data_IF_244727776600
#
_entry.id   IF_244727776600
#
_cell.length_a   1.000
_cell.length_b   1.000
_cell.length_c   1.000
_cell.angle_alpha   90.00
_cell.angle_beta   90.00
_cell.angle_gamma   90.00
#
_symmetry.space_group_name_H-M   'P 1'
#
loop_
_entity.id
_entity.type
_entity.pdbx_description
1 polymer ?
#
# COMPACT_ATOMS: atom_id res chain seq x y z
N UNK A 1 -14.60 -30.46 -7.05
CA UNK A 1 -14.42 -31.54 -7.26
C UNK A 1 -13.18 -31.64 -6.39
N UNK A 2 -12.10 -30.97 -7.89
CA UNK A 2 -10.39 -30.72 -7.15
C UNK A 2 -10.06 -29.46 -6.52
N UNK A 3 -10.69 -28.67 -5.74
CA UNK A 3 -11.33 -27.61 -4.67
C UNK A 3 -11.73 -28.54 -3.47
N UNK A 4 -12.32 -29.58 -3.79
CA UNK A 4 -12.85 -30.28 -2.51
C UNK A 4 -11.83 -30.44 -1.97
N UNK A 5 -12.49 -30.74 -0.26
CA UNK A 5 -11.46 -31.03 0.86
C UNK A 5 -11.81 -32.37 0.79
N UNK A 6 -12.53 -32.81 0.64
CA UNK A 6 -12.61 -34.41 0.58
C UNK A 6 -12.67 -35.17 0.05
N UNK A 7 -12.35 -34.84 -1.64
CA UNK A 7 -11.46 -35.63 -2.52
C UNK A 7 -9.89 -35.37 -2.20
N UNK A 8 -9.21 -36.21 -2.11
CA UNK A 8 -7.93 -36.95 -2.05
C UNK A 8 -7.09 -36.29 -2.78
N UNK A 9 -7.33 -35.82 -3.99
CA UNK A 9 -6.63 -35.83 -5.44
C UNK A 9 -5.66 -34.45 -5.09
N UNK A 10 -4.27 -34.63 -4.71
CA UNK A 10 -3.87 -33.34 -4.95
C UNK A 10 -2.88 -32.98 -6.06
N UNK A 11 -2.19 -34.68 -6.76
CA UNK A 11 -1.09 -34.24 -7.76
C UNK A 11 -2.02 -34.54 -8.72
N UNK A 12 -1.65 -34.02 -10.47
CA UNK A 12 -2.17 -33.86 -11.51
C UNK A 12 -0.93 -33.74 -12.49
N UNK A 13 -0.94 -34.74 -13.17
CA UNK A 13 0.19 -35.05 -14.32
C UNK A 13 -0.86 -34.88 -15.50
N UNK A 14 0.27 -33.70 -16.21
CA UNK A 14 -0.89 -33.28 -17.64
C UNK A 14 0.08 -33.17 -18.59
N UNK A 15 -0.11 -33.60 -19.89
CA UNK A 15 0.81 -33.37 -20.96
C UNK A 15 0.53 -31.74 -22.07
N UNK A 16 -0.53 -31.33 -21.47
CA UNK A 16 -1.17 -30.08 -21.98
C UNK A 16 -1.57 -28.70 -21.55
N UNK A 17 -1.72 -28.98 -20.46
CA UNK A 17 -2.64 -28.08 -19.75
C UNK A 17 -2.24 -26.83 -19.67
N UNK A 18 -0.83 -26.26 -19.22
CA UNK A 18 -0.21 -25.30 -19.71
C UNK A 18 0.09 -24.55 -21.17
N UNK A 19 -0.84 -25.31 -22.08
CA UNK A 19 -1.23 -24.83 -23.58
C UNK A 19 -2.51 -24.03 -23.70
N UNK A 20 -3.27 -25.00 -23.23
CA UNK A 20 -4.36 -24.70 -23.00
C UNK A 20 -5.53 -24.91 -22.02
N UNK A 21 -6.49 -23.94 -21.47
CA UNK A 21 -7.29 -24.15 -20.57
C UNK A 21 -7.30 -24.38 -19.04
N UNK A 22 -6.10 -24.37 -18.26
CA UNK A 22 -5.37 -24.19 -17.14
C UNK A 22 -5.73 -22.63 -16.32
N UNK A 23 -7.15 -23.19 -15.53
CA UNK A 23 -7.56 -22.37 -14.27
C UNK A 23 -8.30 -22.99 -13.36
N UNK A 24 -6.46 -22.66 -12.36
CA UNK A 24 -6.99 -23.59 -10.95
C UNK A 24 -6.35 -22.63 -10.04
N UNK A 25 -7.12 -21.63 -9.02
CA UNK A 25 -6.45 -21.07 -7.74
C UNK A 25 -5.97 -21.92 -7.21
N UNK A 26 -5.93 -22.66 -6.70
CA UNK A 26 -5.49 -23.61 -5.49
C UNK A 26 -3.70 -24.48 -6.26
N UNK A 27 -3.50 -23.75 -7.03
CA UNK A 27 -2.05 -24.77 -7.98
C UNK A 27 -1.09 -24.05 -7.08
N UNK A 28 -0.13 -24.66 -6.27
CA UNK A 28 1.02 -24.03 -4.92
C UNK A 28 2.65 -24.60 -6.47
N UNK A 29 2.07 -25.87 -6.63
CA UNK A 29 3.61 -26.09 -7.45
C UNK A 29 2.97 -26.65 -8.94
N UNK A 30 3.99 -26.39 -9.82
CA UNK A 30 4.25 -26.35 -10.78
C UNK A 30 5.68 -27.20 -10.84
N UNK A 31 5.15 -28.58 -11.70
CA UNK A 31 7.06 -29.51 -12.01
C UNK A 31 6.47 -29.51 -13.41
N UNK A 32 7.85 -28.86 -14.29
CA UNK A 32 8.02 -28.87 -15.59
C UNK A 32 8.93 -30.04 -16.01
N UNK A 33 9.15 -31.25 -16.16
CA UNK A 33 9.52 -32.63 -15.97
C UNK A 33 10.37 -32.73 -17.97
N UNK A 34 9.31 -31.83 -18.94
CA UNK A 34 10.43 -32.14 -20.05
C UNK A 34 11.38 -30.34 -20.30
N UNK A 35 12.64 -30.89 -20.69
CA UNK A 35 13.41 -29.50 -21.32
C UNK A 35 12.98 -28.85 -22.58
N UNK A 36 12.28 -29.92 -23.57
CA UNK A 36 12.05 -29.34 -24.98
C UNK A 36 10.92 -28.76 -25.13
N UNK A 37 10.94 -27.93 -25.93
CA UNK A 37 9.85 -27.32 -26.83
C UNK A 37 8.82 -26.47 -26.74
N UNK A 38 8.70 -25.09 -26.27
CA UNK A 38 8.30 -24.17 -26.06
C UNK A 38 8.66 -22.89 -26.15
N UNK A 39 8.65 -21.91 -27.42
CA UNK A 39 9.02 -20.73 -27.23
C UNK A 39 7.59 -19.31 -26.81
N UNK A 40 6.64 -20.52 -26.03
CA UNK A 40 5.43 -19.56 -25.80
C UNK A 40 6.27 -19.15 -24.11
N UNK A 41 6.15 -17.74 -24.20
CA UNK A 41 6.24 -16.58 -23.21
C UNK A 41 6.29 -17.18 -21.84
N UNK A 42 7.39 -17.29 -20.88
CA UNK A 42 7.83 -17.90 -19.48
C UNK A 42 6.83 -17.35 -18.72
N UNK A 43 6.14 -16.31 -18.76
CA UNK A 43 5.02 -15.27 -18.16
C UNK A 43 3.53 -16.13 -18.12
N UNK A 44 3.51 -16.16 -19.71
CA UNK A 44 2.48 -17.12 -19.90
C UNK A 44 2.13 -18.38 -19.39
N UNK A 45 3.25 -19.16 -19.26
CA UNK A 45 3.42 -20.36 -18.42
C UNK A 45 2.91 -20.30 -17.25
N UNK A 46 3.91 -19.29 -16.08
CA UNK A 46 3.54 -19.04 -14.90
C UNK A 46 1.96 -18.20 -14.73
N UNK A 47 1.74 -17.79 -15.36
CA UNK A 47 0.07 -16.74 -15.09
C UNK A 47 -0.43 -17.77 -15.04
N UNK A 48 -1.00 -19.06 -15.81
CA UNK A 48 -1.77 -20.28 -15.38
C UNK A 48 -1.78 -20.23 -13.36
N UNK A 49 -0.75 -20.24 -13.00
CA UNK A 49 -0.95 -20.78 -11.34
C UNK A 49 -0.60 -19.54 -10.70
N UNK A 50 -0.77 -17.92 -11.24
CA UNK A 50 -0.43 -16.66 -10.12
C UNK A 50 -1.55 -16.12 -9.79
N UNK A 51 -2.93 -17.54 -9.71
CA UNK A 51 -4.61 -16.86 -9.39
C UNK A 51 -4.38 -17.00 -7.76
N UNK A 52 -5.17 -16.36 -6.91
CA UNK A 52 -4.93 -16.05 -6.13
C UNK A 52 -6.09 -17.37 -5.01
N UNK A 53 -5.33 -18.04 -4.68
CA UNK A 53 -6.21 -19.50 -3.77
C UNK A 53 -7.62 -19.02 -3.16
N UNK A 54 -8.45 -20.43 -3.27
CA UNK A 54 -9.71 -20.44 -2.42
C UNK A 54 -9.22 -20.69 -1.48
N UNK A 55 -10.45 -20.50 0.00
CA UNK A 55 -10.76 -21.12 1.15
C UNK A 55 -11.53 -22.49 0.69
N UNK A 56 -11.32 -23.19 2.02
CA UNK A 56 -12.19 -24.23 2.21
C UNK A 56 -13.94 -23.32 2.08
N UNK A 57 -14.30 -21.89 2.07
CA UNK A 57 -15.81 -21.37 1.98
C UNK A 57 -16.00 -21.15 0.35
N UNK A 58 -14.75 -21.22 -0.75
CA UNK A 58 -14.35 -20.86 -1.95
C UNK A 58 -14.14 -19.01 -1.90
N UNK A 59 -13.97 -18.82 -0.65
CA UNK A 59 -13.56 -17.46 -0.61
C UNK A 59 -11.75 -17.12 -1.27
N UNK A 60 -11.61 -15.92 -2.00
CA UNK A 60 -10.44 -15.88 -2.35
C UNK A 60 -9.47 -15.46 -0.82
N UNK A 61 -8.41 -15.76 -0.73
CA UNK A 61 -7.78 -15.16 0.58
C UNK A 61 -6.77 -14.12 -0.07
N UNK A 62 -7.00 -12.96 0.73
CA UNK A 62 -6.42 -11.69 0.29
C UNK A 62 -5.81 -11.23 1.41
N UNK A 63 -5.31 -11.66 2.41
CA UNK A 63 -4.88 -11.26 3.81
C UNK A 63 -3.25 -11.93 4.00
N UNK A 64 -2.74 -12.84 3.21
CA UNK A 64 -1.46 -13.63 3.16
C UNK A 64 -0.87 -13.76 2.09
N UNK A 65 0.66 -13.88 1.79
CA UNK A 65 1.15 -13.49 0.72
C UNK A 65 1.24 -15.21 0.63
N UNK A 66 0.61 -15.43 -1.24
CA UNK A 66 1.10 -17.10 -1.21
C UNK A 66 2.04 -16.88 -2.35
N UNK A 67 3.16 -17.97 -2.15
CA UNK A 67 4.05 -18.40 -3.73
C UNK A 67 3.78 -19.48 -4.24
N UNK A 68 3.83 -19.26 -5.77
CA UNK A 68 3.71 -20.65 -6.68
C UNK A 68 4.87 -21.28 -7.01
N UNK A 69 5.77 -22.68 -6.36
CA UNK A 69 6.85 -22.96 -6.79
C UNK A 69 6.74 -23.12 -8.02
N UNK A 70 7.98 -23.21 -9.40
CA UNK A 70 7.92 -23.59 -9.91
C UNK A 70 9.29 -24.28 -10.26
N UNK A 71 9.23 -25.52 -10.21
CA UNK A 71 10.24 -26.55 -11.07
C UNK A 71 10.80 -26.64 -11.89
N UNK A 72 11.55 -26.32 -12.61
CA UNK A 72 12.21 -26.25 -13.94
C UNK A 72 13.80 -27.32 -13.85
N UNK A 73 14.20 -27.91 -15.12
CA UNK A 73 15.00 -28.90 -15.22
C UNK A 73 16.49 -27.88 -14.78
N UNK A 74 17.82 -28.78 -14.78
CA UNK A 74 19.01 -28.08 -14.68
C UNK A 74 19.52 -27.29 -15.73
N UNK A 75 18.51 -27.60 -17.28
CA UNK A 75 18.81 -27.15 -18.51
C UNK A 75 18.40 -25.49 -18.76
N UNK A 76 17.77 -25.55 -17.57
CA UNK A 76 16.70 -23.66 -17.71
C UNK A 76 17.05 -22.92 -16.10
N UNK A 77 18.51 -23.39 -16.37
CA UNK A 77 19.29 -22.58 -14.56
C UNK A 77 19.15 -20.53 -14.88
N UNK A 78 18.60 -20.19 -16.34
CA UNK A 78 18.25 -18.74 -16.13
C UNK A 78 17.18 -18.50 -16.80
N UNK A 79 16.20 -19.60 -16.24
CA UNK A 79 14.75 -19.31 -16.42
C UNK A 79 14.39 -17.86 -15.47
N UNK A 80 14.85 -18.06 -13.85
CA UNK A 80 14.28 -17.05 -13.19
C UNK A 80 14.73 -15.65 -14.10
N UNK A 81 15.84 -15.63 -14.39
CA UNK A 81 16.25 -13.87 -14.67
C UNK A 81 15.68 -13.65 -16.62
N UNK A 82 15.39 -14.93 -17.42
CA UNK A 82 14.47 -14.83 -18.47
C UNK A 82 12.77 -14.36 -18.24
N UNK A 83 12.38 -14.56 -17.21
CA UNK A 83 11.68 -14.25 -16.74
C UNK A 83 11.06 -13.07 -15.88
N UNK A 84 11.99 -12.40 -15.02
CA UNK A 84 12.30 -11.54 -14.57
C UNK A 84 12.52 -10.22 -15.69
N UNK A 85 13.19 -10.42 -16.33
CA UNK A 85 13.55 -9.94 -17.52
C UNK A 85 12.01 -9.53 -18.71
N UNK A 86 11.24 -10.92 -19.32
CA UNK A 86 10.07 -10.86 -19.63
C UNK A 86 9.44 -10.04 -19.22
N UNK A 87 9.20 -10.02 -17.76
CA UNK A 87 8.21 -9.28 -17.31
C UNK A 87 9.03 -7.61 -17.29
N UNK A 88 9.83 -7.23 -16.91
CA UNK A 88 10.19 -5.64 -16.70
C UNK A 88 9.83 -5.14 -18.46
N UNK A 89 10.51 -6.10 -19.61
CA UNK A 89 10.62 -5.84 -20.66
C UNK A 89 8.92 -4.91 -21.34
N UNK A 90 7.96 -6.03 -20.82
CA UNK A 90 6.45 -5.93 -20.97
C UNK A 90 5.97 -4.73 -20.17
N UNK A 91 6.82 -4.30 -19.06
CA UNK A 91 6.04 -3.55 -18.10
C UNK A 91 6.57 -2.00 -18.10
N UNK A 92 7.84 -1.64 -18.96
CA UNK A 92 8.39 -0.64 -18.80
C UNK A 92 9.59 -0.44 -17.98
N UNK A 93 9.95 -1.27 -16.96
CA UNK A 93 9.99 -1.10 -15.65
C UNK A 93 11.64 -1.21 -15.56
N UNK A 94 12.28 -0.43 -14.65
CA UNK A 94 13.97 -0.20 -14.59
C UNK A 94 14.68 -1.33 -13.59
N UNK A 95 14.89 -2.46 -13.85
CA UNK A 95 15.51 -3.10 -12.75
C UNK A 95 16.80 -3.23 -12.57
N UNK A 96 16.90 -2.89 -11.10
CA UNK A 96 18.00 -2.83 -10.41
C UNK A 96 18.85 -4.14 -10.67
N UNK A 97 18.60 -4.77 -10.80
CA UNK A 97 19.48 -6.30 -11.35
C UNK A 97 20.27 -6.45 -12.88
N UNK A 98 19.54 -5.60 -13.87
CA UNK A 98 20.45 -5.80 -15.13
C UNK A 98 20.80 -4.36 -14.93
N UNK A 99 22.33 -4.78 -15.41
CA UNK A 99 23.03 -3.58 -15.33
C UNK A 99 23.19 -2.77 -16.85
N UNK A 100 22.47 -1.74 -17.46
CA UNK A 100 22.65 -1.62 -18.80
C UNK A 100 23.65 -0.89 -19.07
N UNK A 101 24.15 -0.94 -20.61
CA UNK A 101 25.24 -0.30 -21.02
C UNK A 101 25.57 1.20 -20.96
N UNK A 102 24.21 1.81 -20.80
CA UNK A 102 23.88 2.96 -21.30
C UNK A 102 22.77 3.65 -20.11
N UNK A 103 22.90 5.31 -19.62
CA UNK A 103 21.55 5.60 -19.08
C UNK A 103 20.82 5.92 -20.39
N UNK A 104 19.82 5.32 -19.69
CA UNK A 104 18.89 5.59 -21.48
C UNK A 104 17.84 6.90 -20.79
N UNK A 105 17.05 7.43 -22.03
CA UNK A 105 16.22 8.67 -21.84
C UNK A 105 15.49 8.05 -20.67
N UNK A 106 14.60 7.16 -20.62
CA UNK A 106 13.65 6.53 -19.67
C UNK A 106 14.14 6.98 -18.61
N UNK A 107 15.51 6.66 -17.72
CA UNK A 107 16.19 6.71 -16.57
C UNK A 107 16.25 8.24 -16.24
N UNK A 108 16.85 9.05 -17.40
CA UNK A 108 16.94 10.14 -17.23
C UNK A 108 15.60 10.51 -16.40
N UNK A 109 14.58 10.58 -17.58
CA UNK A 109 13.29 11.14 -17.49
C UNK A 109 12.25 10.86 -15.82
N UNK A 110 12.45 9.43 -15.54
CA UNK A 110 12.30 9.15 -14.00
C UNK A 110 13.07 9.74 -12.97
N UNK A 111 14.22 9.91 -13.22
CA UNK A 111 15.10 10.53 -12.20
C UNK A 111 14.82 12.28 -12.39
N UNK A 112 14.85 12.92 -13.23
CA UNK A 112 14.37 14.37 -13.33
C UNK A 112 13.08 14.56 -12.44
N UNK A 113 11.86 13.49 -13.03
CA UNK A 113 10.39 13.09 -12.17
C UNK A 113 10.43 13.15 -10.57
N UNK A 114 11.36 12.30 -10.30
CA UNK A 114 11.12 11.67 -8.84
C UNK A 114 12.18 12.31 -8.28
N UNK A 115 13.26 13.00 -8.36
CA UNK A 115 14.06 13.98 -7.50
C UNK A 115 14.29 14.95 -8.05
N UNK A 116 13.05 15.73 -8.40
CA UNK A 116 12.75 17.34 -8.89
C UNK A 116 13.61 18.22 -9.41
N UNK A 117 14.59 17.10 -10.31
CA UNK A 117 15.85 17.69 -10.72
C UNK A 117 15.45 18.11 -12.33
N UNK A 118 16.22 18.92 -12.89
CA UNK A 118 16.53 19.48 -14.42
C UNK A 118 17.61 17.72 -15.46
N UNK A 119 17.56 17.87 -16.44
CA UNK A 119 18.27 17.08 -17.51
C UNK A 119 19.54 17.34 -16.92
N UNK A 120 19.74 19.11 -17.44
CA UNK A 120 20.84 19.60 -17.67
C UNK A 120 21.88 19.20 -16.58
N UNK A 121 20.98 19.50 -14.84
CA UNK A 121 21.86 19.78 -13.11
C UNK A 121 21.73 18.00 -13.32
N UNK A 122 21.16 17.10 -13.66
CA UNK A 122 21.48 15.79 -13.67
C UNK A 122 22.54 15.37 -14.34
N UNK A 123 23.07 15.89 -15.43
CA UNK A 123 24.13 15.48 -16.16
C UNK A 123 25.32 16.52 -15.81
N UNK A 124 25.59 17.44 -15.29
CA UNK A 124 26.46 17.96 -14.37
C UNK A 124 26.94 17.14 -13.23
N UNK A 125 26.11 16.80 -12.60
CA UNK A 125 26.28 16.08 -11.36
C UNK A 125 27.00 14.38 -11.60
N UNK A 126 26.53 14.11 -13.19
CA UNK A 126 26.60 12.50 -13.48
C UNK A 126 28.31 12.97 -14.19
N UNK A 127 28.48 13.79 -14.64
CA UNK A 127 29.93 14.17 -15.04
C UNK A 127 30.72 14.72 -14.02
N UNK A 128 30.28 15.69 -13.35
CA UNK A 128 31.35 15.56 -12.20
C UNK A 128 31.83 14.29 -11.36
N UNK A 129 30.80 13.42 -10.79
CA UNK A 129 31.42 12.37 -10.25
C UNK A 129 31.82 11.16 -11.47
N UNK A 130 31.90 11.23 -12.79
CA UNK A 130 32.75 10.41 -13.93
C UNK A 130 31.85 9.07 -13.91
N UNK A 131 30.51 9.17 -13.72
CA UNK A 131 29.93 8.27 -13.97
C UNK A 131 29.66 7.66 -15.54
N UNK A 132 28.97 8.94 -16.11
CA UNK A 132 28.85 8.30 -17.80
C UNK A 132 29.82 9.02 -18.44
N UNK A 133 29.91 8.89 -19.74
CA UNK A 133 30.41 8.89 -21.36
C UNK A 133 29.32 10.11 -21.78
N UNK A 134 30.23 10.99 -22.95
CA UNK A 134 28.96 11.85 -23.63
C UNK A 134 28.17 11.11 -24.44
N UNK A 135 28.26 9.94 -24.71
CA UNK A 135 27.04 9.25 -25.29
C UNK A 135 26.23 8.30 -24.33
N UNK A 136 26.62 8.78 -23.41
CA UNK A 136 25.33 7.93 -21.89
C UNK A 136 25.94 6.58 -21.93
N UNK A 137 27.16 6.37 -22.07
CA UNK A 137 27.64 5.11 -21.77
C UNK A 137 28.15 4.83 -20.30
N UNK A 138 27.78 4.14 -19.04
CA UNK A 138 28.30 4.00 -18.32
C UNK A 138 29.63 3.68 -17.97
N UNK A 139 30.40 4.25 -17.16
CA UNK A 139 31.62 4.08 -16.99
C UNK A 139 32.15 3.00 -15.84
N UNK A 140 33.15 2.63 -14.88
CA UNK A 140 33.20 1.47 -14.12
C UNK A 140 32.65 2.18 -12.61
N UNK A 141 31.80 1.26 -12.65
CA UNK A 141 31.16 1.88 -11.07
C UNK A 141 29.93 2.81 -11.15
N UNK A 142 29.88 3.27 -12.70
CA UNK A 142 28.85 4.23 -13.39
C UNK A 142 27.53 4.05 -12.13
N UNK A 143 26.65 2.63 -13.19
CA UNK A 143 25.96 2.45 -12.56
C UNK A 143 25.34 1.98 -11.00
N UNK A 144 26.56 2.17 -10.28
CA UNK A 144 26.22 1.63 -8.62
C UNK A 144 26.14 2.83 -7.97
N UNK A 145 26.51 3.77 -8.75
CA UNK A 145 26.49 5.10 -8.53
C UNK A 145 25.19 5.52 -8.88
N UNK A 146 24.67 5.61 -9.82
CA UNK A 146 23.23 5.47 -10.20
C UNK A 146 22.03 4.54 -8.85
N UNK A 147 22.88 3.19 -8.54
CA UNK A 147 21.91 2.63 -7.35
C UNK A 147 21.95 3.55 -6.52
N UNK A 148 23.16 3.95 -5.74
CA UNK A 148 23.00 3.95 -4.54
C UNK A 148 22.69 6.24 -4.42
N UNK A 149 22.48 6.64 -5.69
CA UNK A 149 22.15 8.03 -5.51
C UNK A 149 20.31 8.37 -6.22
N UNK A 150 20.19 7.05 -6.67
CA UNK A 150 19.07 7.42 -7.88
C UNK A 150 17.94 6.52 -7.50
N UNK A 151 17.71 5.74 -6.02
CA UNK A 151 17.27 4.31 -5.91
C UNK A 151 15.98 4.16 -6.12
N UNK A 152 15.29 5.53 -6.24
CA UNK A 152 13.80 5.63 -6.49
C UNK A 152 13.19 5.51 -8.35
N UNK A 153 13.82 5.29 -9.14
CA UNK A 153 14.06 5.37 -10.47
C UNK A 153 13.43 3.84 -10.79
N UNK A 154 14.35 2.90 -9.98
CA UNK A 154 14.52 1.32 -9.79
C UNK A 154 12.88 0.62 -9.58
N UNK A 155 11.85 0.90 -10.65
CA UNK A 155 10.51 0.01 -10.40
C UNK A 155 10.89 -1.04 -11.74
N UNK A 156 10.35 -2.14 -10.82
CA UNK A 156 10.87 -3.49 -11.43
C UNK A 156 9.81 -4.52 -10.47
N UNK A 157 9.93 -5.84 -11.18
CA UNK A 157 9.88 -6.92 -10.22
C UNK A 157 10.61 -6.74 -8.88
N UNK A 158 9.78 -6.73 -7.75
CA UNK A 158 11.34 -6.92 -6.71
C UNK A 158 11.71 -8.14 -6.62
N UNK A 159 13.14 -7.91 -6.67
CA UNK A 159 13.22 -9.86 -6.44
C UNK A 159 12.73 -10.51 -5.24
N UNK A 160 12.28 -9.79 -4.26
CA UNK A 160 11.28 -10.76 -3.52
C UNK A 160 9.92 -11.90 -3.97
N UNK A 161 9.56 -10.98 -5.37
CA UNK A 161 8.75 -11.72 -6.16
C UNK A 161 7.99 -12.61 -7.03
N UNK A 162 9.73 -12.61 -7.56
CA UNK A 162 10.14 -14.03 -8.63
C UNK A 162 11.73 -13.98 -7.80
N UNK A 163 11.92 -15.05 -7.10
CA UNK A 163 13.42 -15.53 -6.86
C UNK A 163 13.82 -17.37 -6.90
N UNK A 164 14.60 -17.87 -7.10
CA UNK A 164 15.33 -18.97 -7.21
C UNK A 164 15.29 -19.62 -5.70
N UNK A 165 14.48 -20.16 -5.32
CA UNK A 165 14.40 -21.19 -4.06
C UNK A 165 16.12 -21.32 -3.44
N UNK A 166 16.77 -20.92 -3.84
CA UNK A 166 18.17 -20.91 -3.14
C UNK A 166 19.03 -19.84 -3.15
N UNK A 167 17.78 -18.50 -3.29
CA UNK A 167 18.28 -17.07 -3.08
C UNK A 167 18.25 -17.02 -1.59
N UNK A 168 19.06 -16.43 -1.05
CA UNK A 168 18.71 -15.87 0.51
C UNK A 168 17.55 -15.30 1.06
N UNK A 169 16.95 -15.69 1.66
CA UNK A 169 15.74 -14.43 1.96
C UNK A 169 16.39 -13.85 2.62
N UNK A 170 16.48 -12.46 2.46
CA UNK A 170 16.83 -10.97 3.23
C UNK A 170 16.15 -11.07 4.32
N UNK A 171 16.68 -11.42 5.43
CA UNK A 171 16.30 -11.12 6.86
C UNK A 171 17.10 -9.90 7.55
N UNK A 172 16.01 -9.78 8.53
CA UNK A 172 16.80 -8.74 9.77
C UNK A 172 17.11 -9.47 10.89
N UNK A 173 18.28 -9.30 11.72
CA UNK A 173 18.31 -10.19 12.78
C UNK A 173 17.96 -9.29 14.19
N UNK A 174 17.11 -9.79 14.81
CA UNK A 174 16.52 -9.64 15.91
C UNK A 174 17.18 -9.08 17.20
N UNK A 175 17.42 -8.17 17.96
CA UNK A 175 18.04 -8.07 19.26
C UNK A 175 17.13 -8.23 20.12
N UNK A 176 16.76 -9.67 20.02
CA UNK A 176 16.18 -10.62 21.81
C UNK A 176 15.97 -10.34 23.17
N UNK A 177 17.57 -10.08 23.83
CA UNK A 177 18.19 -9.74 24.71
C UNK A 177 16.97 -8.17 25.04
N UNK A 178 16.86 -7.38 24.03
CA UNK A 178 16.13 -6.52 24.22
C UNK A 178 14.49 -6.30 24.21
N UNK A 179 13.96 -7.41 23.01
CA UNK A 179 12.27 -7.45 23.79
C UNK A 179 11.81 -7.68 25.14
N UNK A 180 12.37 -8.06 26.06
CA UNK A 180 12.01 -7.61 27.36
C UNK A 180 11.39 -5.95 27.73
N UNK A 181 12.31 -5.22 27.49
CA UNK A 181 11.84 -3.89 27.37
C UNK A 181 10.77 -3.46 26.29
N UNK A 182 10.63 -3.76 25.70
CA UNK A 182 9.39 -3.71 24.72
C UNK A 182 8.47 -4.26 24.85
N UNK A 183 8.48 -5.34 25.75
CA UNK A 183 7.22 -6.62 25.28
C UNK A 183 6.04 -5.85 25.52
N UNK A 184 5.78 -5.20 26.69
CA UNK A 184 4.93 -4.43 27.49
C UNK A 184 3.88 -3.63 26.51
N UNK A 185 4.63 -2.94 25.97
CA UNK A 185 4.26 -1.91 24.84
C UNK A 185 3.68 -2.86 23.19
N UNK A 186 4.75 -3.65 23.02
CA UNK A 186 4.69 -4.17 21.83
C UNK A 186 3.27 -5.28 22.06
N UNK A 187 2.71 -5.58 22.99
CA UNK A 187 1.58 -6.48 23.02
C UNK A 187 0.65 -5.37 23.25
N UNK A 188 0.71 -4.31 24.10
CA UNK A 188 -0.32 -3.55 23.76
C UNK A 188 -1.21 -2.72 22.53
N UNK A 189 0.35 -2.67 21.72
CA UNK A 189 -0.09 -2.43 20.55
C UNK A 189 -0.80 -3.42 19.49
N UNK A 190 -0.51 -4.68 19.69
CA UNK A 190 -1.64 -5.55 19.14
C UNK A 190 -2.62 -6.11 19.64
N UNK A 191 -2.78 -5.41 20.15
CA UNK A 191 -4.46 -5.80 20.94
C UNK A 191 -5.24 -5.62 19.78
N UNK A 192 -6.64 -6.46 19.78
CA UNK A 192 -7.34 -6.47 18.75
C UNK A 192 -8.56 -5.48 18.93
N UNK A 193 -8.59 -4.66 18.42
CA UNK A 193 -9.76 -3.79 18.62
C UNK A 193 -10.91 -3.60 17.58
N UNK A 194 -12.18 -3.13 17.60
CA UNK A 194 -12.92 -2.84 16.43
C UNK A 194 -13.67 -1.68 16.69
N UNK A 195 -13.72 -1.11 15.56
CA UNK A 195 -14.83 0.72 15.86
C UNK A 195 -15.88 0.56 15.77
N UNK A 196 -16.25 1.10 16.72
CA UNK A 196 -18.05 1.14 17.25
C UNK A 196 -18.05 2.45 16.97
N UNK A 197 -19.36 2.68 15.62
CA UNK A 197 -19.72 4.43 15.60
C UNK A 197 -21.09 4.27 16.70
N UNK A 198 -20.80 5.81 17.15
CA UNK A 198 -21.87 5.56 18.44
C UNK A 198 -23.01 7.05 18.37
N UNK A 199 -24.10 5.91 17.30
CA UNK A 199 -25.38 6.80 16.54
C UNK A 199 -26.30 5.88 17.92
N UNK A 200 -26.86 7.16 18.38
CA UNK A 200 -28.27 6.25 19.37
C UNK A 200 -29.61 5.89 18.70
N UNK A 201 -29.68 6.47 17.75
CA UNK A 201 -30.90 5.68 16.71
C UNK A 201 -30.56 5.99 15.46
N UNK A 202 -31.53 5.89 14.32
CA UNK A 202 -31.64 5.63 13.22
C UNK A 202 -31.75 7.12 12.02
N UNK A 203 -32.32 8.31 12.99
CA UNK A 203 -32.48 9.39 13.00
C UNK A 203 -31.52 10.35 12.62
N UNK A 204 -30.65 10.32 13.33
CA UNK A 204 -29.26 10.90 13.75
C UNK A 204 -28.73 10.24 12.50
N UNK A 205 -28.49 9.02 11.93
CA UNK A 205 -27.87 8.26 10.82
C UNK A 205 -28.85 9.34 9.71
N UNK A 206 -29.64 8.76 9.81
CA UNK A 206 -30.46 9.83 8.12
C UNK A 206 -29.93 11.02 8.01
N UNK A 207 -29.92 11.99 8.98
CA UNK A 207 -29.23 13.28 8.93
C UNK A 207 -27.87 13.33 8.61
N UNK A 208 -26.95 12.72 9.35
CA UNK A 208 -25.66 12.67 8.80
C UNK A 208 -26.06 12.24 7.54
N UNK A 209 -26.22 11.27 6.79
CA UNK A 209 -26.38 10.77 5.63
C UNK A 209 -26.66 11.66 4.33
N UNK A 210 -27.86 12.49 4.95
CA UNK A 210 -28.66 13.57 4.47
C UNK A 210 -27.91 14.34 4.19
N UNK A 211 -26.86 14.95 4.71
CA UNK A 211 -26.13 15.93 5.61
C UNK A 211 -24.46 15.71 3.80
N UNK A 212 -24.49 14.53 4.16
CA UNK A 212 -23.60 14.04 2.91
C UNK A 212 -23.55 13.90 1.81
N UNK A 213 -25.11 13.71 1.23
CA UNK A 213 -25.68 13.33 0.09
C UNK A 213 -25.86 15.46 -0.09
N UNK A 214 -26.21 16.04 0.25
CA UNK A 214 -26.25 17.53 -0.19
C UNK A 214 -24.76 18.11 -0.55
N UNK A 215 -23.60 17.67 0.23
CA UNK A 215 -22.55 18.21 0.02
C UNK A 215 -21.52 17.70 -0.99
N UNK A 216 -22.10 16.41 -1.42
CA UNK A 216 -21.77 15.37 -2.69
C UNK A 216 -22.50 15.84 -3.71
N UNK A 217 -23.53 16.20 -4.11
CA UNK A 217 -24.55 16.84 -5.18
C UNK A 217 -23.99 16.60 -6.26
N UNK A 218 -23.11 18.03 -6.60
CA UNK A 218 -22.63 18.31 -7.79
C UNK A 218 -21.12 17.25 -8.02
N UNK A 219 -20.86 16.24 -7.14
CA UNK A 219 -19.99 15.36 -8.00
C UNK A 219 -20.02 13.71 -8.67
N UNK A 220 -21.77 14.08 -8.69
CA UNK A 220 -22.49 12.81 -9.10
C UNK A 220 -22.29 13.02 -10.76
N UNK A 221 -21.92 11.93 -11.45
CA UNK A 221 -21.76 11.97 -12.93
C UNK A 221 -23.11 10.99 -13.64
N UNK A 222 -23.39 11.60 -14.45
CA UNK A 222 -24.48 11.09 -15.29
C UNK A 222 -23.90 10.69 -16.13
N UNK A 223 -24.55 9.81 -17.02
CA UNK A 223 -24.36 8.77 -17.93
C UNK A 223 -25.05 9.18 -19.20
N UNK A 224 -24.33 9.75 -20.67
CA UNK A 224 -25.04 10.54 -21.19
C UNK A 224 -24.12 10.02 -22.80
N UNK A 225 -25.24 10.50 -23.98
CA UNK A 225 -24.64 10.10 -25.41
C UNK A 225 -24.15 11.57 -25.72
N UNK A 226 -23.14 11.28 -26.36
CA UNK A 226 -22.32 12.39 -26.64
C UNK A 226 -22.00 12.64 -28.10
N UNK A 227 -23.48 13.58 -29.31
CA UNK A 227 -22.77 13.73 -30.11
C UNK A 227 -21.61 14.19 -31.05
N UNK A 228 -21.04 13.86 -32.29
CA UNK A 228 -19.64 14.15 -32.45
C UNK A 228 -20.03 14.44 -34.15
N UNK A 229 -20.12 15.48 -34.60
CA UNK A 229 -20.38 15.49 -36.45
C UNK A 229 -18.80 16.23 -36.63
N UNK A 230 -18.80 15.04 -37.39
CA UNK A 230 -17.28 15.63 -37.97
C UNK A 230 -17.70 15.62 -39.83
N UNK A 231 -17.53 17.41 -40.08
CA UNK A 231 -17.25 17.05 -41.94
C UNK A 231 -16.32 16.96 -42.21
N UNK A 232 -15.99 16.06 -43.48
CA UNK A 232 -15.09 16.07 -44.35
C UNK A 232 -15.41 16.71 -45.77
N UNK A 233 -13.87 17.45 -46.03
CA UNK A 233 -13.85 18.58 -47.16
C UNK A 233 -12.62 17.80 -47.65
N UNK A 234 -12.67 17.98 -49.41
CA UNK A 234 -12.22 17.22 -50.10
C UNK A 234 -11.14 18.72 -51.02
N UNK A 235 -9.95 19.06 -50.43
CA UNK A 235 -9.13 20.52 -51.29
C UNK A 235 -7.79 19.85 -51.48
N UNK A 236 -7.26 19.87 -52.55
CA UNK A 236 -6.21 19.82 -53.21
C UNK A 236 -5.99 18.09 -53.23
N UNK A 237 -6.70 17.31 -53.37
CA UNK A 237 -6.76 15.74 -52.92
C UNK A 237 -6.32 15.63 -52.38
N UNK A 238 -6.92 16.38 -51.03
CA UNK A 238 -6.52 15.62 -49.58
C UNK A 238 -7.98 15.91 -48.49
N UNK A 239 -8.39 14.56 -48.14
CA UNK A 239 -9.23 14.76 -47.13
C UNK A 239 -8.93 15.02 -45.88
N UNK A 240 -9.70 16.39 -45.42
CA UNK A 240 -9.96 16.81 -44.29
C UNK A 240 -10.62 17.14 -43.22
N UNK A 241 -10.61 16.79 -42.19
CA UNK A 241 -12.00 16.05 -41.08
C UNK A 241 -11.93 17.88 -40.38
N UNK A 242 -12.85 18.57 -40.44
CA UNK A 242 -13.31 19.57 -39.58
C UNK A 242 -14.29 19.24 -39.02
N UNK A 243 -13.74 19.19 -37.55
CA UNK A 243 -14.97 19.03 -36.28
C UNK A 243 -14.77 20.12 -35.68
N UNK A 244 -15.98 20.80 -36.08
CA UNK A 244 -16.45 21.94 -35.05
C UNK A 244 -16.76 21.78 -34.08
N UNK A 245 -16.09 22.22 -32.81
CA UNK A 245 -16.40 22.23 -31.61
C UNK A 245 -17.63 22.94 -31.33
N UNK A 246 -18.90 23.10 -31.29
CA UNK A 246 -20.22 23.63 -31.14
C UNK A 246 -20.44 23.59 -29.45
N UNK A 247 -20.05 24.32 -28.88
CA UNK A 247 -20.29 24.53 -26.92
C UNK A 247 -22.08 24.39 -27.00
N UNK A 248 -22.58 24.83 -28.12
CA UNK A 248 -24.55 25.12 -28.18
C UNK A 248 -24.66 23.51 -28.66
N UNK A 249 -24.11 22.67 -29.43
CA UNK A 249 -24.59 21.04 -29.79
C UNK A 249 -24.43 20.42 -28.64
N UNK A 250 -23.78 20.56 -27.75
CA UNK A 250 -23.84 19.15 -27.03
C UNK A 250 -24.80 18.69 -26.05
N UNK A 251 -26.25 18.45 -26.82
CA UNK A 251 -27.01 17.68 -25.79
C UNK A 251 -26.86 16.71 -25.64
N UNK A 252 -26.34 16.40 -24.51
CA UNK A 252 -26.30 15.22 -23.93
C UNK A 252 -27.32 14.77 -23.26
N UNK A 253 -28.08 14.11 -23.29
CA UNK A 253 -29.06 13.29 -23.32
C UNK A 253 -28.55 12.08 -22.35
N UNK A 254 -28.89 12.41 -21.22
CA UNK A 254 -28.97 11.35 -19.74
C UNK A 254 -29.79 10.66 -19.72
N UNK A 255 -29.40 8.61 -19.50
CA UNK A 255 -30.55 7.83 -19.71
C UNK A 255 -29.48 7.06 -18.35
N UNK A 256 -30.89 6.33 -17.85
CA UNK A 256 -30.57 5.47 -16.75
C UNK A 256 -30.18 4.28 -16.58
N UNK A 257 -29.03 3.92 -16.32
CA UNK A 257 -28.50 2.67 -16.50
C UNK A 257 -29.19 1.82 -15.91
N UNK A 258 -29.67 1.56 -14.53
CA UNK A 258 -29.87 0.73 -13.71
C UNK A 258 -31.46 1.59 -13.37
N UNK A 259 -32.72 0.46 -12.73
CA UNK A 259 -33.84 0.63 -11.96
C UNK A 259 -33.14 1.22 -10.94
N UNK A 260 -34.04 2.62 -9.73
CA UNK A 260 -34.06 2.81 -8.70
C UNK A 260 -34.03 1.79 -7.28
N UNK A 261 -34.40 0.83 -7.73
CA UNK A 261 -34.62 -0.25 -7.01
C UNK A 261 -33.48 -0.90 -6.89
N UNK A 262 -32.70 -1.13 -8.02
CA UNK A 262 -31.48 -1.73 -7.96
C UNK A 262 -29.87 -1.02 -7.43
N UNK A 263 -30.14 0.05 -7.64
CA UNK A 263 -29.64 1.54 -7.11
C UNK A 263 -29.22 0.98 -5.81
N UNK A 264 -30.33 1.04 -5.20
CA UNK A 264 -30.86 1.21 -3.79
C UNK A 264 -30.40 0.22 -2.98
N UNK A 265 -30.65 -1.17 -3.69
CA UNK A 265 -29.87 -2.62 -3.33
C UNK A 265 -28.47 -2.45 -3.38
N UNK A 266 -27.94 -2.23 -4.18
CA UNK A 266 -26.73 -1.74 -4.57
C UNK A 266 -26.04 -1.34 -3.59
N UNK A 267 -26.64 0.14 -3.48
CA UNK A 267 -25.95 1.05 -2.46
C UNK A 267 -25.75 0.59 -0.73
N UNK A 268 -26.97 -0.13 -0.79
CA UNK A 268 -26.99 -0.47 0.60
C UNK A 268 -26.25 -2.14 1.14
N UNK A 269 -26.35 -2.71 -0.44
CA UNK A 269 -24.99 -3.68 0.43
C UNK A 269 -23.57 -3.17 0.23
N UNK A 270 -23.09 -2.14 -0.68
CA UNK A 270 -21.90 -1.69 -0.46
C UNK A 270 -21.50 -0.57 0.66
N UNK A 271 -22.28 -0.21 1.44
CA UNK A 271 -22.40 0.68 2.30
C UNK A 271 -22.72 -0.03 3.60
N UNK A 272 -23.46 -1.19 3.54
CA UNK A 272 -24.11 -1.77 4.91
C UNK A 272 -24.69 -1.02 5.53
N UNK A 273 -25.90 -0.18 4.45
CA UNK A 273 -26.84 0.81 4.98
C UNK A 273 -28.26 -0.05 4.93
N UNK A 274 -29.49 0.49 6.00
CA UNK A 274 -30.73 -0.07 5.91
C UNK A 274 -31.26 0.79 4.67
N UNK A 275 -32.23 0.05 3.76
CA UNK A 275 -32.76 0.83 2.51
C UNK A 275 -33.93 1.36 2.77
N UNK A 276 -34.48 1.37 3.97
CA UNK A 276 -35.34 2.54 4.05
C UNK A 276 -34.87 4.11 4.68
N UNK A 277 -33.47 3.86 5.10
CA UNK A 277 -32.93 4.78 5.93
C UNK A 277 -32.29 5.67 4.52
N UNK A 278 -31.83 4.82 3.58
CA UNK A 278 -31.13 5.19 2.53
C UNK A 278 -32.07 6.28 1.77
N UNK A 279 -33.50 5.07 1.42
CA UNK A 279 -34.39 5.73 0.47
C UNK A 279 -35.31 7.72 1.04
N UNK A 280 -35.12 7.23 2.60
CA UNK A 280 -35.72 8.73 2.98
C UNK A 280 -34.62 10.23 2.80
N UNK A 281 -33.58 9.20 3.36
CA UNK A 281 -32.33 10.47 3.38
C UNK A 281 -32.50 10.83 2.16
N UNK A 282 -32.46 9.97 0.63
CA UNK A 282 -32.47 10.64 -1.04
C UNK A 282 -33.82 11.74 -0.94
N UNK A 283 -35.20 11.25 -0.69
CA UNK A 283 -36.10 11.72 -0.67
C UNK A 283 -35.58 13.37 0.07
N UNK A 284 -35.45 13.23 1.20
CA UNK A 284 -34.70 14.40 2.35
C UNK A 284 -34.34 15.58 1.67
N UNK A 285 -33.32 14.95 0.76
CA UNK A 285 -31.55 15.73 0.22
C UNK A 285 -32.20 16.28 -0.75
N UNK A 286 -33.43 16.20 -1.66
CA UNK A 286 -34.08 16.79 -2.61
C UNK A 286 -33.32 16.97 -3.59
N UNK A 287 -32.69 15.32 -3.64
CA UNK A 287 -31.21 15.35 -5.22
C UNK A 287 -31.84 15.04 -5.91
N UNK A 288 -32.22 14.83 -7.27
CA UNK A 288 -32.80 14.38 -8.76
C UNK A 288 -31.65 13.27 -8.69
N UNK A 289 -31.65 12.25 -8.19
CA UNK A 289 -31.17 10.83 -8.06
C UNK A 289 -30.93 10.32 -9.53
N UNK A 290 -32.28 9.71 -9.81
CA UNK A 290 -32.95 9.54 -11.07
C UNK A 290 -32.23 9.70 -12.24
N UNK A 291 -31.13 11.12 -12.14
CA UNK A 291 -30.45 11.30 -13.41
C UNK A 291 -29.21 10.45 -13.41
N UNK A 292 -28.71 9.84 -11.56
CA UNK A 292 -27.53 9.66 -11.47
C UNK A 292 -27.28 8.26 -11.47
N UNK A 293 -28.63 7.37 -12.22
CA UNK A 293 -28.28 5.99 -11.56
C UNK A 293 -27.51 5.04 -12.43
N UNK A 294 -26.52 4.82 -11.96
CA UNK A 294 -25.25 4.29 -12.04
C UNK A 294 -24.02 3.64 -11.64
N UNK A 295 -23.40 2.79 -12.33
CA UNK A 295 -22.24 2.10 -11.32
C UNK A 295 -21.53 3.29 -10.80
N UNK A 296 -21.00 4.24 -11.92
CA UNK A 296 -20.17 5.33 -11.15
C UNK A 296 -20.42 6.17 -10.03
N UNK A 297 -21.93 6.27 -9.98
CA UNK A 297 -22.38 7.15 -9.25
C UNK A 297 -22.28 6.04 -7.95
N UNK A 298 -22.42 5.36 -7.69
CA UNK A 298 -22.22 4.07 -6.52
C UNK A 298 -21.19 4.22 -6.19
N UNK A 299 -19.98 4.18 -6.91
CA UNK A 299 -18.78 3.88 -6.64
C UNK A 299 -18.28 5.14 -5.86
N UNK A 300 -18.70 6.21 -6.58
CA UNK A 300 -18.52 7.77 -6.00
C UNK A 300 -19.32 8.11 -4.55
N UNK A 301 -20.32 7.53 -4.30
CA UNK A 301 -20.83 7.45 -3.24
C UNK A 301 -19.82 6.81 -2.19
N UNK A 302 -19.42 5.39 -2.34
CA UNK A 302 -18.85 4.72 -1.71
C UNK A 302 -17.62 5.22 -0.96
N UNK A 303 -16.73 6.09 -2.02
CA UNK A 303 -15.55 6.37 -1.63
C UNK A 303 -15.41 7.63 -1.18
N UNK A 304 -16.59 8.61 -1.16
CA UNK A 304 -16.39 9.69 -0.31
C UNK A 304 -17.73 9.79 0.75
N UNK A 305 -18.32 8.62 0.87
CA UNK A 305 -18.76 8.54 1.96
C UNK A 305 -18.07 8.08 3.27
N UNK A 306 -16.94 6.71 2.50
CA UNK A 306 -16.05 6.31 3.58
C UNK A 306 -15.58 7.46 3.98
N UNK A 307 -15.04 8.87 2.73
CA UNK A 307 -14.25 9.36 3.22
C UNK A 307 -14.62 10.44 4.44
N UNK A 308 -16.01 10.70 4.03
CA UNK A 308 -16.96 11.44 5.16
C UNK A 308 -16.89 11.13 6.36
N UNK A 309 -16.72 10.01 6.44
CA UNK A 309 -17.29 9.40 7.81
C UNK A 309 -16.24 9.25 8.73
N UNK A 310 -14.66 9.30 7.71
CA UNK A 310 -13.61 9.87 8.61
C UNK A 310 -13.23 10.81 9.12
N UNK A 311 -13.63 11.41 8.22
CA UNK A 311 -13.40 13.17 8.29
C UNK A 311 -14.53 13.79 9.73
N UNK A 312 -15.83 13.11 9.95
CA UNK A 312 -16.62 13.60 10.61
C UNK A 312 -16.51 12.68 11.84
N UNK A 313 -16.23 11.30 11.91
CA UNK A 313 -16.10 10.43 12.87
C UNK A 313 -15.51 10.75 14.57
N UNK A 314 -15.25 12.25 14.73
CA UNK A 314 -14.46 12.60 15.45
C UNK A 314 -14.93 13.51 16.22
N UNK A 315 -15.17 14.94 15.27
CA UNK A 315 -16.34 16.23 15.26
C UNK A 315 -17.50 15.93 15.69
N UNK A 316 -18.57 15.21 14.98
CA UNK A 316 -19.99 14.99 14.46
C UNK A 316 -20.70 13.80 15.22
N UNK A 317 -20.34 12.98 15.21
CA UNK A 317 -20.47 11.56 16.14
C UNK A 317 -19.44 10.94 16.42
N UNK A 318 -19.88 10.71 17.68
CA UNK A 318 -18.68 9.86 18.68
C UNK A 318 -18.15 8.17 18.43
N UNK A 319 -17.11 8.43 18.23
CA UNK A 319 -16.23 6.94 17.88
C UNK A 319 -15.80 6.00 19.19
N UNK A 320 -15.83 4.88 19.71
CA UNK A 320 -15.36 3.89 20.21
C UNK A 320 -14.62 3.02 19.89
N UNK A 321 -13.76 2.68 20.32
CA UNK A 321 -12.69 1.73 20.61
C UNK A 321 -12.81 0.55 21.26
N UNK A 322 -13.68 -1.45 20.99
CA UNK A 322 -14.03 -2.11 21.59
C UNK A 322 -13.00 -3.17 21.52
N UNK A 323 -12.82 -3.95 22.59
CA UNK A 323 -10.89 -4.84 22.94
C UNK A 323 -12.42 -6.14 22.73
N UNK A 324 -11.49 -6.97 21.98
CA UNK A 324 -12.21 -7.99 21.22
C UNK A 324 -11.72 -9.45 21.57
N UNK A 325 -10.00 -9.56 21.54
CA UNK A 325 -9.67 -10.81 21.57
C UNK A 325 -8.96 -10.60 23.14
N UNK A 326 -8.39 -11.73 23.83
CA UNK A 326 -7.64 -12.16 24.72
C UNK A 326 -5.83 -12.78 24.97
N UNK A 327 -6.15 -13.42 23.19
CA UNK A 327 -5.03 -13.65 22.33
C UNK A 327 -4.49 -12.94 21.62
N UNK A 328 -3.20 -12.54 21.69
CA UNK A 328 -2.39 -11.53 21.19
C UNK A 328 -1.62 -11.65 20.32
N UNK A 329 -0.59 -13.47 20.53
CA UNK A 329 -0.15 -13.84 19.95
C UNK A 329 -0.61 -15.22 18.43
N UNK A 330 0.12 -15.59 17.82
CA UNK A 330 1.50 -14.73 17.24
C UNK A 330 1.58 -13.30 17.08
N UNK A 331 3.29 -12.40 17.03
CA UNK A 331 2.45 -11.56 16.06
C UNK A 331 3.49 -11.39 15.41
N UNK A 332 3.90 -10.36 14.60
CA UNK A 332 5.35 -10.19 14.00
C UNK A 332 6.31 -10.53 14.23
N UNK A 333 6.61 -9.92 15.27
CA UNK A 333 8.34 -10.23 16.64
C UNK A 333 7.80 -11.40 17.48
N UNK A 334 6.74 -12.12 17.43
CA UNK A 334 6.93 -13.38 18.04
C UNK A 334 5.63 -14.61 17.95
N UNK A 335 6.24 -15.65 18.16
CA UNK A 335 5.44 -16.78 17.99
C UNK A 335 3.88 -17.25 18.38
N UNK A 336 3.70 -18.06 18.12
CA UNK A 336 2.33 -18.53 19.04
C UNK A 336 1.97 -18.24 20.39
N UNK A 337 3.45 -19.10 21.00
CA UNK A 337 3.28 -19.05 22.54
C UNK A 337 3.93 -17.44 23.05
N UNK A 338 4.15 -16.83 22.24
CA UNK A 338 4.71 -15.17 22.48
C UNK A 338 6.42 -15.42 22.89
N UNK A 339 7.29 -16.08 22.20
CA UNK A 339 8.24 -15.92 22.21
C UNK A 339 8.86 -15.28 21.30
N UNK A 340 10.05 -14.52 21.23
CA UNK A 340 10.45 -13.28 20.28
C UNK A 340 11.13 -14.19 19.04
N UNK A 341 10.55 -14.12 17.74
CA UNK A 341 11.43 -14.46 16.33
C UNK A 341 13.24 -13.84 16.37
N UNK A 342 13.87 -15.01 16.19
CA UNK A 342 15.71 -14.19 15.97
C UNK A 342 15.74 -13.52 14.62
N UNK A 343 14.98 -13.38 13.88
CA UNK A 343 14.57 -13.42 12.59
C UNK A 343 13.40 -12.52 11.95
N UNK A 344 12.90 -11.77 11.63
CA UNK A 344 12.00 -11.67 11.00
C UNK A 344 12.36 -11.30 8.92
N UNK A 345 11.55 -10.99 8.12
CA UNK A 345 11.80 -10.34 6.86
C UNK A 345 12.15 -8.82 6.84
N UNK A 346 13.39 -8.79 6.02
CA UNK A 346 13.63 -7.37 6.15
C UNK A 346 12.68 -6.27 5.23
N UNK A 347 11.77 -7.37 4.34
CA UNK A 347 11.24 -6.33 3.78
C UNK A 347 9.67 -5.71 4.52
N UNK A 348 9.42 -6.70 5.72
CA UNK A 348 8.67 -5.85 6.51
C UNK A 348 9.47 -4.92 7.37
N UNK A 349 10.39 -4.80 7.30
CA UNK A 349 10.98 -3.56 8.27
C UNK A 349 11.40 -2.12 7.30
N UNK A 350 11.92 -2.60 5.72
CA UNK A 350 12.07 -1.49 5.18
C UNK A 350 12.64 -1.79 3.81
N UNK A 351 12.29 -0.53 2.74
CA UNK A 351 12.94 -1.70 1.38
C UNK A 351 14.34 -1.41 0.79
N UNK A 352 14.62 -0.52 1.93
CA UNK A 352 16.06 0.27 1.61
C UNK A 352 16.85 -0.24 2.21
N UNK A 353 18.00 -0.56 2.38
CA UNK A 353 19.52 -0.89 3.08
C UNK A 353 20.70 -0.39 3.12
N UNK A 354 21.15 0.14 4.12
CA UNK A 354 22.02 0.53 4.31
C UNK A 354 23.83 0.01 5.49
N UNK A 355 24.55 -0.07 4.86
CA UNK A 355 25.69 -0.40 5.39
C UNK A 355 26.18 -0.03 6.84
N UNK A 356 25.86 1.18 7.32
CA UNK A 356 25.70 2.00 8.67
C UNK A 356 25.61 1.46 9.55
N UNK A 357 25.61 1.65 10.55
CA UNK A 357 25.51 1.25 11.96
C UNK A 357 24.60 2.15 12.76
N UNK A 358 23.47 0.86 13.25
CA UNK A 358 22.65 1.43 14.05
C UNK A 358 22.21 2.03 15.71
N UNK A 359 20.98 2.80 15.90
CA UNK A 359 21.57 3.16 17.38
C UNK A 359 21.72 1.81 18.18
N UNK A 360 22.23 1.82 19.35
CA UNK A 360 22.59 0.59 20.25
C UNK A 360 21.33 0.29 20.86
N UNK A 361 20.35 1.57 21.28
CA UNK A 361 19.10 1.42 21.60
C UNK A 361 18.01 0.68 20.24
N UNK A 362 18.41 0.42 18.97
CA UNK A 362 17.96 0.64 18.04
C UNK A 362 17.22 -1.44 18.29
N UNK A 363 16.12 -1.92 17.82
CA UNK A 363 16.10 -3.21 18.16
C UNK A 363 16.04 -4.35 17.09
N UNK A 364 16.59 -3.97 16.18
CA UNK A 364 17.30 -4.90 14.97
C UNK A 364 18.33 -4.57 14.76
N UNK A 365 19.40 -5.71 14.33
CA UNK A 365 20.89 -5.61 14.16
C UNK A 365 20.87 -4.54 12.83
N UNK A 366 20.28 -4.56 11.93
CA UNK A 366 20.28 -3.87 10.35
C UNK A 366 19.20 -2.93 10.03
N UNK A 367 20.21 -2.07 9.65
CA UNK A 367 19.33 -0.62 8.82
C UNK A 367 19.11 -0.98 7.78
N UNK A 368 17.21 -1.22 7.86
CA UNK A 368 16.36 -1.03 6.80
C UNK A 368 15.34 -0.18 7.08
N UNK A 369 15.13 0.95 5.94
CA UNK A 369 14.42 1.88 5.84
C UNK A 369 13.48 2.17 4.43
N UNK A 370 12.28 2.54 4.48
CA UNK A 370 11.64 3.14 3.69
C UNK A 370 11.83 5.35 3.33
N UNK A 371 12.18 5.46 3.94
CA UNK A 371 12.51 7.29 4.11
C UNK A 371 13.88 7.77 4.65
N UNK A 372 14.45 8.80 4.27
CA UNK A 372 15.27 9.44 4.99
C UNK A 372 15.51 9.82 6.15
N UNK A 373 13.95 10.31 6.45
CA UNK A 373 13.97 10.76 7.67
C UNK A 373 14.15 9.49 8.67
N UNK A 374 13.22 8.29 8.52
CA UNK A 374 13.22 6.80 9.18
C UNK A 374 14.90 6.61 9.41
N UNK A 375 15.99 6.89 7.57
CA UNK A 375 17.37 6.13 8.36
C UNK A 375 17.65 7.09 9.17
N UNK A 376 17.33 8.41 9.31
CA UNK A 376 18.27 9.04 10.36
C UNK A 376 17.67 8.98 11.48
N UNK A 377 16.27 8.49 12.28
CA UNK A 377 16.23 8.32 13.41
C UNK A 377 16.53 6.99 13.33
N UNK A 378 16.92 5.91 12.60
CA UNK A 378 17.43 4.52 13.15
C UNK A 378 18.95 4.97 13.70
N UNK A 379 19.55 5.68 13.18
CA UNK A 379 21.11 6.00 13.98
C UNK A 379 21.14 6.64 14.88
N UNK A 380 20.09 7.36 15.37
CA UNK A 380 20.05 8.53 16.27
C UNK A 380 20.30 7.85 17.93
N UNK A 381 21.29 7.82 18.43
CA UNK A 381 21.34 6.89 19.69
C UNK A 381 21.16 8.69 20.57
N UNK A 382 19.77 7.57 21.41
CA UNK A 382 19.30 9.11 22.80
C UNK A 382 19.20 8.60 23.56
N UNK A 383 20.09 9.42 24.56
CA UNK A 383 20.46 8.48 26.22
C UNK A 383 19.13 8.37 27.07
N UNK A 384 17.72 8.83 26.63
CA UNK A 384 16.59 9.00 27.28
C UNK A 384 16.05 7.55 26.46
N UNK A 385 16.09 7.02 25.40
CA UNK A 385 15.37 5.74 24.77
C UNK A 385 16.26 4.57 25.41
N UNK A 386 15.52 3.79 25.90
CA UNK A 386 15.31 2.17 26.35
C UNK A 386 15.60 1.51 25.48
N UNK A 387 14.69 1.48 24.49
CA UNK A 387 14.85 0.34 23.36
C UNK A 387 13.34 1.28 22.61
N UNK A 388 13.77 1.19 21.00
CA UNK A 388 12.77 1.53 19.99
C UNK A 388 12.91 0.50 18.53
N UNK A 389 12.13 0.46 18.29
CA UNK A 389 12.11 -0.47 17.37
C UNK A 389 11.24 0.48 15.85
N UNK A 390 11.15 -0.10 14.59
CA UNK A 390 10.55 0.46 13.46
C UNK A 390 9.41 -0.67 13.41
N UNK A 391 8.10 -0.29 13.63
CA UNK A 391 6.78 -1.04 13.63
C UNK A 391 6.90 -1.88 12.11
N UNK A 392 7.38 -3.39 11.67
CA UNK A 392 7.41 -4.13 10.86
C UNK A 392 5.46 -4.07 9.78
N UNK A 393 5.52 -3.75 8.62
CA UNK A 393 4.38 -3.35 7.87
C UNK A 393 3.53 -4.12 8.17
N UNK A 394 2.04 -3.92 7.91
CA UNK A 394 1.10 -5.14 8.78
C UNK A 394 0.80 -5.41 9.59
N UNK A 395 2.22 -5.09 11.12
CA UNK A 395 1.96 -5.66 11.87
C UNK A 395 0.64 -5.26 13.20
N UNK A 396 0.56 -3.59 13.06
CA UNK A 396 -0.70 -2.85 13.54
C UNK A 396 -1.38 -2.69 13.05
N UNK A 397 -2.73 -2.49 13.06
CA UNK A 397 -3.83 -2.15 12.07
C UNK A 397 -5.01 -1.51 13.37
N UNK A 398 -4.99 -0.21 13.52
CA UNK A 398 -5.91 0.54 13.80
C UNK A 398 -6.72 1.32 13.03
N UNK A 399 -8.21 0.29 13.52
CA UNK A 399 -8.95 0.48 12.26
C UNK A 399 -9.81 2.62 12.61
N UNK A 400 -9.91 2.55 11.09
CA UNK A 400 -10.06 4.03 11.01
C UNK A 400 -11.64 4.09 10.03
N UNK A 401 -12.08 5.29 10.71
CA UNK A 401 -14.02 5.44 10.27
C UNK A 401 -13.57 5.28 8.45
N UNK A 402 -14.43 4.70 8.10
CA UNK A 402 -14.84 4.62 7.07
C UNK A 402 -13.85 3.14 6.23
N UNK A 403 -13.78 2.40 7.04
CA UNK A 403 -13.21 0.82 6.70
C UNK A 403 -11.62 0.94 6.31
N UNK A 404 -10.92 2.02 6.84
CA UNK A 404 -9.55 1.77 6.89
C UNK A 404 -9.16 1.29 7.75
N UNK A 405 -7.81 1.01 7.69
CA UNK A 405 -6.80 1.23 8.67
C UNK A 405 -5.28 1.62 9.02
N UNK A 406 -4.90 2.07 9.94
CA UNK A 406 -3.45 2.71 9.91
C UNK A 406 -2.73 1.77 10.82
N UNK A 407 -1.18 2.16 10.58
CA UNK A 407 -0.34 2.12 11.70
C UNK A 407 1.04 2.42 11.19
N UNK A 408 1.17 2.87 12.66
CA UNK A 408 2.30 4.07 13.18
C UNK A 408 3.67 3.07 12.16
N UNK A 409 4.90 4.53 12.25
CA UNK A 409 5.79 4.00 12.05
C UNK A 409 6.97 3.79 12.81
N UNK A 410 7.03 4.26 14.29
CA UNK A 410 7.81 3.82 15.38
C UNK A 410 7.33 3.57 16.50
N UNK A 411 8.03 2.87 17.32
CA UNK A 411 7.58 2.58 18.84
C UNK A 411 8.70 2.73 19.59
N UNK A 412 9.37 3.57 20.63
CA UNK A 412 9.80 3.98 21.49
C UNK A 412 9.43 3.56 22.99
N UNK A 413 10.58 3.38 23.65
CA UNK A 413 10.36 3.00 25.93
C UNK A 413 11.22 3.57 25.68
N UNK A 414 11.17 5.35 26.71
CA UNK A 414 11.68 6.21 27.34
C UNK A 414 11.94 5.90 28.73
N UNK A 415 13.26 6.13 29.28
CA UNK A 415 13.07 6.49 30.70
C UNK A 415 12.85 8.22 31.47
N UNK A 416 12.01 7.94 31.67
CA UNK A 416 11.89 9.48 32.62
C UNK A 416 13.43 10.27 33.55
N UNK A 417 13.51 11.11 33.41
CA UNK A 417 14.84 11.67 34.47
C UNK A 417 14.88 11.41 36.07
N UNK A 418 14.19 10.81 36.56
CA UNK A 418 13.58 10.13 37.85
C UNK A 418 13.92 9.17 37.70
N UNK A 419 14.20 8.60 36.69
CA UNK A 419 14.57 6.88 36.48
C UNK A 419 13.56 5.68 36.77
N UNK A 420 13.17 5.62 37.40
CA UNK A 420 11.52 4.74 37.77
C UNK A 420 10.51 4.45 37.12
N UNK A 421 10.19 5.52 35.91
CA UNK A 421 9.02 5.26 35.29
C UNK A 421 9.37 4.91 33.33
N UNK A 422 8.63 4.02 33.26
CA UNK A 422 8.43 4.26 31.45
C UNK A 422 7.66 4.92 30.89
N UNK A 423 8.20 5.23 30.07
CA UNK A 423 6.83 6.24 28.69
C UNK A 423 6.67 5.19 27.10
N UNK A 424 5.68 5.45 26.91
CA UNK A 424 5.63 4.56 25.81
C UNK A 424 5.90 6.17 24.93
N UNK A 425 5.96 5.72 23.85
CA UNK A 425 5.93 6.87 22.54
C UNK A 425 6.06 6.60 21.22
N UNK A 426 4.38 6.68 20.46
CA UNK A 426 4.36 6.27 19.50
C UNK A 426 4.94 7.54 18.00
N UNK A 427 5.38 7.04 17.27
CA UNK A 427 5.98 8.28 15.86
C UNK A 427 5.46 7.58 14.56
N UNK A 428 4.50 8.60 14.39
CA UNK A 428 4.38 8.90 12.79
C UNK A 428 5.75 9.45 11.72
N UNK A 429 6.22 9.42 10.80
CA UNK A 429 6.84 9.86 10.16
C UNK A 429 6.37 10.48 9.27
N UNK A 430 6.59 11.68 9.20
CA UNK A 430 6.26 12.49 7.47
C UNK A 430 7.16 13.10 6.87
N UNK A 431 7.15 12.80 5.63
CA UNK A 431 8.29 13.53 4.27
C UNK A 431 7.36 14.97 3.89
N UNK A 432 7.11 15.53 4.69
CA UNK A 432 6.49 17.30 5.10
C UNK A 432 7.22 17.90 5.89
N UNK A 433 6.92 19.33 5.39
CA UNK A 433 7.67 20.36 6.64
C UNK A 433 6.80 20.50 7.68
N UNK A 434 5.53 20.33 7.57
CA UNK A 434 4.22 20.37 8.17
C UNK A 434 3.49 19.58 7.88
N UNK A 435 2.19 20.26 9.32
CA UNK A 435 0.59 19.98 9.13
C UNK A 435 0.20 20.32 7.76
N UNK A 436 0.48 21.34 7.59
CA UNK A 436 -0.49 22.03 6.26
C UNK A 436 -0.07 21.25 5.06
N UNK A 437 1.20 20.57 5.30
CA UNK A 437 1.20 19.75 3.92
C UNK A 437 1.20 18.43 3.61
N UNK A 438 0.08 17.83 4.74
CA UNK A 438 -0.46 16.57 4.48
C UNK A 438 -1.35 16.25 3.70
N UNK A 439 -2.00 15.31 3.30
CA UNK A 439 -3.07 14.98 2.58
C UNK A 439 -4.20 15.03 3.38
N UNK A 440 -5.48 15.46 3.36
CA UNK A 440 -6.69 15.41 4.44
C UNK A 440 -6.85 13.94 4.62
N UNK A 441 -7.23 12.88 3.91
CA UNK A 441 -7.14 11.51 4.48
C UNK A 441 -5.62 11.16 5.39
N UNK A 442 -4.71 12.08 5.34
CA UNK A 442 -3.58 11.48 6.42
C UNK A 442 -3.81 12.09 7.38
N UNK A 443 -4.27 13.43 7.81
CA UNK A 443 -4.47 14.25 8.58
C UNK A 443 -5.82 13.42 10.00
N UNK A 444 -6.74 12.93 8.91
CA UNK A 444 -7.50 12.04 9.49
C UNK A 444 -7.34 10.96 10.47
N UNK A 445 -6.78 10.34 9.54
CA UNK A 445 -5.89 9.10 9.88
C UNK A 445 -5.20 8.86 11.40
N UNK A 446 -4.26 9.87 11.48
CA UNK A 446 -3.32 10.49 12.34
C UNK A 446 -4.22 10.95 13.86
N UNK A 447 -5.20 11.56 13.54
CA UNK A 447 -6.36 12.42 14.41
C UNK A 447 -7.30 10.50 14.53
N UNK A 448 -7.25 9.91 14.07
CA UNK A 448 -7.70 8.56 14.91
C UNK A 448 -6.53 7.80 15.69
N UNK A 449 -5.49 7.81 15.03
CA UNK A 449 -4.46 7.63 16.07
C UNK A 449 -4.39 7.97 17.13
N UNK A 450 -4.29 9.26 16.90
CA UNK A 450 -4.69 10.28 18.33
C UNK A 450 -5.16 9.57 19.09
N UNK A 451 -6.44 9.79 18.72
CA UNK A 451 -7.79 9.20 19.90
C UNK A 451 -7.93 7.69 20.18
N UNK A 452 -7.32 6.96 19.25
CA UNK A 452 -6.77 5.84 19.81
C UNK A 452 -6.21 5.64 21.40
N UNK A 453 -5.22 6.30 21.36
CA UNK A 453 -3.88 6.11 22.36
C UNK A 453 -4.67 7.43 23.02
N UNK A 454 -5.88 8.20 23.20
CA UNK A 454 -6.48 8.75 23.82
C UNK A 454 -7.08 7.94 25.45
N UNK A 455 -6.22 7.02 26.18
CA UNK A 455 -6.75 6.87 27.84
C UNK A 455 -6.09 5.63 28.17
N UNK A 456 -5.64 6.52 29.52
CA UNK A 456 -5.31 5.36 30.47
C UNK A 456 -4.12 4.30 30.45
N UNK A 457 -3.18 4.60 29.33
CA UNK A 457 -1.97 4.06 29.04
C UNK A 457 -1.41 5.26 28.96
N UNK A 458 0.37 5.19 29.67
CA UNK A 458 1.11 5.94 29.21
C UNK A 458 1.68 5.70 27.92
N UNK A 459 1.31 6.13 26.76
CA UNK A 459 1.53 5.86 24.82
C UNK A 459 1.25 7.26 24.72
N UNK A 460 2.45 8.12 24.38
CA UNK A 460 2.08 9.45 23.69
C UNK A 460 2.31 9.19 22.14
N UNK A 461 1.65 10.04 21.62
CA UNK A 461 1.70 9.57 20.02
C UNK A 461 1.86 10.83 19.10
N UNK A 462 2.91 11.24 18.91
CA UNK A 462 3.33 12.37 18.00
C UNK A 462 3.64 12.01 16.58
N UNK A 463 3.39 12.80 15.51
CA UNK A 463 3.75 13.53 14.33
C UNK A 463 4.99 13.92 14.07
N UNK A 464 6.01 13.55 13.46
CA UNK A 464 7.67 13.97 13.38
C UNK A 464 7.11 14.77 11.81
N UNK A 465 7.84 15.64 11.45
CA UNK A 465 8.05 16.74 10.69
C UNK A 465 9.41 16.24 10.13
N UNK A 466 9.55 16.52 9.00
CA UNK A 466 11.23 16.49 7.90
C UNK A 466 11.86 17.66 8.45
N UNK A 467 11.27 18.35 8.92
CA UNK A 467 12.04 19.59 9.55
C UNK A 467 12.35 19.56 11.45
N UNK A 468 11.81 18.90 11.68
CA UNK A 468 12.01 18.14 13.25
C UNK A 468 12.98 16.55 13.44
N UNK A 469 13.95 17.22 14.55
CA UNK A 469 14.33 15.67 14.78
C UNK A 469 13.53 15.33 15.53
N UNK A 470 13.83 13.67 16.15
CA UNK A 470 13.09 12.92 16.94
C UNK A 470 13.47 13.17 18.32
N UNK A 471 15.25 13.77 18.49
CA UNK A 471 15.25 14.19 19.64
C UNK A 471 14.70 15.59 20.61
N UNK A 472 14.12 16.24 19.32
CA UNK A 472 13.46 17.26 19.68
C UNK A 472 12.08 17.54 20.29
N UNK A 473 11.24 16.51 19.62
CA UNK A 473 10.02 15.43 20.18
C UNK A 473 10.39 15.17 21.11
N UNK A 474 11.13 14.27 21.83
CA UNK A 474 11.79 13.35 23.11
C UNK A 474 11.62 14.43 23.88
N UNK A 475 12.28 15.55 23.67
CA UNK A 475 12.87 16.65 24.33
C UNK A 475 11.65 17.50 25.11
N UNK A 476 10.44 17.68 24.09
CA UNK A 476 9.37 18.14 24.83
C UNK A 476 8.26 17.14 25.99
N UNK A 477 8.50 16.55 25.61
CA UNK A 477 7.50 15.17 26.68
C UNK A 477 8.61 15.02 27.88
N UNK A 478 9.65 14.74 27.76
CA UNK A 478 10.33 14.72 29.03
C UNK A 478 10.74 15.44 29.82
N UNK A 479 10.11 17.18 29.44
CA UNK A 479 10.66 17.98 29.97
C UNK A 479 9.30 18.61 30.61
N UNK A 480 7.87 18.12 30.27
CA UNK A 480 6.88 18.71 30.66
C UNK A 480 6.12 17.49 32.03
N UNK A 481 6.86 16.45 32.26
CA UNK A 481 6.22 15.57 33.19
C UNK A 481 8.06 15.13 33.75
#
# INVERSE_FOLDING_TARGET
AMLDLENQRRFIFSKWTLREGWDNPNVFQICKLRSSGSEISKLQEVGRGLRLPVNEYGNRVKDEQFYLNYFVDFTESDFVDKLVNEINQKSGAISIGLVPDKLTDIMIRKICELYETTEDELLEVLDSNNVVTRTNSFKTGGFDFIKQNYPRIFEGVNSNKVRKATDPKKRVVVRTEKYQELKDLWEKLNEKVILEYKFDNETEFKTLFTEFLKAQKDNFTTDGINERISKIEIKDNKAVANEPESVYNRKTTTFSLMKYSDFLKELSRKLNLNIKTLHEAIVTSKIEINQYLNQKTIRIIEDRFNFFLMANAIDKFSIEYKKVSNNIHPTKLTDEKGNVLNEISASDVGVLFSDEDVANSYFFDELYYDSDLEKTNIKSEIKEVIVFTKIPKNSIKIPVAGGKSYSPDFAYVLKFKDGEQKLNFIVETKDVNSKDGLRDEEKFKIKHAEKFFDGKVKIEFMTQFSNNKIVDLINTITVDK
#
